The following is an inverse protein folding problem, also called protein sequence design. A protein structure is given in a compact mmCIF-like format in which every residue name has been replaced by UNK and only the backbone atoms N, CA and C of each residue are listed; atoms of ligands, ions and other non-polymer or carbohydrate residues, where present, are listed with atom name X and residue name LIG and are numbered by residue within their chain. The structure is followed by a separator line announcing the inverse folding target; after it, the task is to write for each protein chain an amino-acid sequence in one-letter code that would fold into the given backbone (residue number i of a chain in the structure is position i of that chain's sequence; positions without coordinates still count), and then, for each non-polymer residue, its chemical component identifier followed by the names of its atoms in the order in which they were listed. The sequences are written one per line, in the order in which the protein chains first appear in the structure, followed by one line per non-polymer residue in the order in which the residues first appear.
data_IF_886741517691
#
_entry.id   IF_886741517691
#
_cell.length_a   1.000
_cell.length_b   1.000
_cell.length_c   1.000
_cell.angle_alpha   90.00
_cell.angle_beta   90.00
_cell.angle_gamma   90.00
#
_symmetry.space_group_name_H-M   'P 1'
#
loop_
_entity.id
_entity.type
_entity.pdbx_description
1 polymer ?
#
# COMPACT_ATOMS: atom_id res chain seq x y z
N UNK A 1 -31.16 21.48 -8.53
CA UNK A 1 -30.67 21.12 -7.89
C UNK A 1 -30.22 19.71 -8.34
N UNK A 2 -28.86 20.02 -8.70
CA UNK A 2 -28.00 18.77 -8.99
C UNK A 2 -27.72 18.03 -8.21
N UNK A 3 -28.76 16.41 -8.15
CA UNK A 3 -28.02 15.24 -7.50
C UNK A 3 -27.05 14.60 -8.05
N UNK A 4 -25.79 14.74 -7.01
CA UNK A 4 -24.85 13.38 -7.15
C UNK A 4 -25.59 12.13 -7.35
N UNK A 5 -24.94 11.49 -8.13
CA UNK A 5 -25.05 10.32 -8.47
C UNK A 5 -23.99 9.01 -8.49
N UNK A 6 -23.86 8.11 -7.23
CA UNK A 6 -22.37 7.17 -7.27
C UNK A 6 -23.07 6.29 -7.93
N UNK A 7 -21.71 5.52 -8.55
CA UNK A 7 -21.81 4.32 -9.01
C UNK A 7 -21.88 3.44 -7.87
N UNK A 8 -22.51 2.80 -6.97
CA UNK A 8 -22.45 1.51 -6.09
C UNK A 8 -21.14 1.04 -6.22
N UNK A 9 -20.71 0.03 -7.13
CA UNK A 9 -19.81 -0.71 -7.40
C UNK A 9 -18.14 -0.14 -6.90
N UNK A 10 -18.23 1.15 -7.35
CA UNK A 10 -16.63 2.16 -7.49
C UNK A 10 -16.74 2.46 -5.46
N UNK A 11 -18.09 3.16 -5.24
CA UNK A 11 -18.31 3.06 -3.56
C UNK A 11 -17.98 2.08 -2.87
N UNK A 12 -18.20 0.83 -3.31
CA UNK A 12 -17.93 -0.24 -2.41
C UNK A 12 -16.65 -0.56 -2.89
N UNK A 13 -15.91 -0.68 -3.76
CA UNK A 13 -14.84 -0.90 -4.21
C UNK A 13 -13.50 -0.18 -3.50
N UNK A 14 -13.96 1.15 -3.14
CA UNK A 14 -13.06 2.07 -2.82
C UNK A 14 -13.02 2.20 -1.18
N UNK A 15 -14.32 1.65 -0.12
CA UNK A 15 -14.63 1.35 1.04
C UNK A 15 -14.02 0.39 1.39
N UNK A 16 -13.67 -0.94 0.23
CA UNK A 16 -13.02 -2.01 0.86
C UNK A 16 -11.44 -1.69 0.69
N UNK A 17 -11.25 -1.18 0.19
CA UNK A 17 -9.49 -0.46 0.02
C UNK A 17 -9.55 0.24 0.86
N UNK A 18 -9.94 1.01 1.45
CA UNK A 18 -9.75 2.35 2.56
C UNK A 18 -9.87 1.23 3.77
N UNK A 19 -11.05 0.41 3.98
CA UNK A 19 -10.98 -0.50 5.29
C UNK A 19 -9.51 -1.36 5.42
N UNK A 20 -9.04 -1.85 4.41
CA UNK A 20 -7.61 -2.39 4.41
C UNK A 20 -6.40 -1.53 4.53
N UNK A 21 -7.08 -0.26 3.87
CA UNK A 21 -5.61 0.64 4.48
C UNK A 21 -5.78 1.48 5.57
N UNK A 22 -6.48 0.90 6.45
CA UNK A 22 -7.06 1.54 7.43
C UNK A 22 -6.11 1.08 8.83
N UNK A 23 -5.12 0.21 8.27
CA UNK A 23 -4.46 -0.57 9.77
C UNK A 23 -2.99 0.17 9.54
N UNK A 24 -2.09 0.56 10.57
CA UNK A 24 -0.77 1.18 10.77
C UNK A 24 0.00 0.32 10.16
N UNK A 25 -0.37 -0.44 10.56
CA UNK A 25 1.62 -1.80 9.64
C UNK A 25 1.08 -2.03 8.23
N UNK A 26 -0.16 -2.14 7.71
CA UNK A 26 -0.32 -2.07 6.22
C UNK A 26 -0.07 -0.36 5.50
N UNK A 27 -0.55 0.58 5.91
CA UNK A 27 -0.05 2.15 5.77
C UNK A 27 1.80 2.16 5.88
N UNK A 28 2.44 1.49 6.96
CA UNK A 28 3.98 1.34 6.83
C UNK A 28 4.20 0.79 5.48
N UNK A 29 3.99 0.03 5.57
CA UNK A 29 4.81 -1.09 4.52
C UNK A 29 4.62 -0.57 3.25
N UNK A 30 3.02 0.06 2.55
CA UNK A 30 2.82 0.85 1.30
C UNK A 30 3.66 1.95 1.40
N UNK A 31 4.03 2.24 2.63
CA UNK A 31 4.67 4.13 2.28
C UNK A 31 6.10 3.54 2.36
N UNK A 32 6.46 2.50 2.80
CA UNK A 32 8.26 1.52 2.76
C UNK A 32 7.65 1.73 1.06
N UNK A 33 7.26 0.50 0.34
CA UNK A 33 7.10 0.58 -0.80
C UNK A 33 7.13 1.46 -1.79
N UNK A 34 6.38 2.57 -1.15
CA UNK A 34 6.18 3.91 -2.35
C UNK A 34 7.61 4.66 -2.22
N UNK A 35 8.86 4.25 -1.77
CA UNK A 35 10.38 4.71 -1.76
C UNK A 35 10.86 4.17 -2.91
N UNK A 36 10.10 2.38 -3.39
CA UNK A 36 10.97 1.59 -3.96
C UNK A 36 10.53 0.29 -4.03
N UNK A 37 10.86 -0.81 -4.71
CA UNK A 37 10.43 -2.06 -4.55
C UNK A 37 11.15 -2.74 -3.19
N UNK A 38 10.64 -3.58 -2.41
CA UNK A 38 11.76 -4.31 -1.51
C UNK A 38 11.14 -5.35 -1.10
N UNK A 39 12.09 -6.67 -0.52
CA UNK A 39 11.58 -7.97 -0.32
C UNK A 39 11.65 -7.98 1.31
N UNK A 40 10.62 -8.79 1.76
CA UNK A 40 10.33 -9.25 3.13
C UNK A 40 11.16 -8.60 3.85
N UNK A 41 12.46 -9.22 4.08
CA UNK A 41 13.57 -9.25 4.94
C UNK A 41 14.05 -7.74 5.30
N UNK A 42 13.77 -6.60 4.26
CA UNK A 42 14.02 -5.56 3.87
C UNK A 42 13.00 -5.03 5.00
N UNK A 43 11.89 -5.03 4.80
CA UNK A 43 10.55 -5.17 5.38
C UNK A 43 10.49 -5.22 6.88
N UNK A 44 10.85 -6.62 7.01
CA UNK A 44 11.13 -7.21 8.40
C UNK A 44 11.90 -5.87 9.32
N UNK A 45 12.96 -5.59 8.63
CA UNK A 45 13.70 -4.66 9.37
C UNK A 45 13.72 -3.11 9.52
N UNK A 46 13.30 -2.67 8.26
CA UNK A 46 13.12 -1.23 8.33
C UNK A 46 11.70 -0.90 9.44
N UNK A 47 10.58 -2.06 9.76
CA UNK A 47 9.17 -1.87 10.36
C UNK A 47 9.60 -2.69 11.94
N UNK A 48 10.97 -3.25 12.03
CA UNK A 48 10.92 -3.81 13.20
C UNK A 48 9.52 -4.77 13.70
N UNK A 49 9.37 -5.21 12.41
CA UNK A 49 8.49 -6.51 12.66
C UNK A 49 8.67 -8.17 12.44
N UNK A 50 7.96 -9.46 13.08
CA UNK A 50 8.31 -10.39 12.47
C UNK A 50 7.78 -10.76 11.25
N UNK A 51 8.80 -11.36 10.53
CA UNK A 51 8.01 -12.13 9.16
C UNK A 51 6.89 -12.84 9.37
N UNK A 52 6.60 -13.51 10.01
CA UNK A 52 5.13 -13.90 9.77
C UNK A 52 3.81 -12.87 9.70
N UNK A 53 4.27 -11.44 10.59
CA UNK A 53 2.99 -10.55 10.58
C UNK A 53 3.63 -9.43 9.06
N UNK A 54 4.65 -9.70 8.90
CA UNK A 54 5.00 -9.19 7.66
C UNK A 54 4.11 -9.56 6.37
N UNK A 55 4.49 -10.73 5.92
CA UNK A 55 4.14 -11.78 5.32
C UNK A 55 2.70 -12.07 5.26
N UNK A 56 1.82 -11.80 6.39
CA UNK A 56 1.03 -12.11 6.45
C UNK A 56 -0.37 -10.30 5.53
N UNK A 57 0.56 -9.33 5.94
CA UNK A 57 0.19 -8.30 5.45
C UNK A 57 0.44 -8.00 4.04
N UNK A 58 1.57 -8.59 3.29
CA UNK A 58 1.71 -8.44 1.87
C UNK A 58 0.61 -9.39 1.49
N UNK A 59 0.68 -10.63 1.83
CA UNK A 59 -0.33 -11.62 1.35
C UNK A 59 -2.00 -10.74 1.16
N UNK A 60 -2.02 -10.17 2.27
CA UNK A 60 -4.14 -9.25 2.51
C UNK A 60 -3.71 -8.41 1.21
N UNK A 61 -2.33 -7.37 1.06
CA UNK A 61 -2.44 -6.12 0.02
C UNK A 61 -2.20 -6.58 -1.34
N UNK A 62 -1.16 -8.00 -1.34
CA UNK A 62 -1.37 -8.60 -2.93
C UNK A 62 -3.13 -9.07 -3.63
N UNK A 63 -3.98 -9.59 -2.29
CA UNK A 63 -4.77 -10.19 -3.53
C UNK A 63 -5.96 -9.06 -3.26
N UNK A 64 -5.45 -7.53 -2.66
CA UNK A 64 -6.68 -6.75 -3.18
C UNK A 64 -6.01 -5.60 -4.23
N UNK A 65 -4.67 -6.58 -4.78
CA UNK A 65 -4.26 -6.23 -6.32
C UNK A 65 -3.24 -4.36 -6.08
N UNK A 66 -3.13 -4.11 -4.47
CA UNK A 66 -1.90 -2.69 -4.03
C UNK A 66 -0.73 -2.99 -4.40
N UNK A 67 -0.73 -4.33 -4.65
CA UNK A 67 1.25 -4.69 -4.95
C UNK A 67 1.28 -5.56 -5.95
N UNK A 68 2.33 -5.23 -6.52
CA UNK A 68 3.13 -6.59 -7.58
C UNK A 68 3.74 -7.01 -7.03
N UNK A 69 4.69 -7.93 -7.88
CA UNK A 69 5.44 -8.65 -7.12
C UNK A 69 6.49 -9.27 -8.34
N UNK A 70 8.02 -9.25 -7.92
CA UNK A 70 8.98 -9.53 -9.21
C UNK A 70 9.74 -10.93 -8.20
N UNK A 71 10.44 -11.93 -8.84
CA UNK A 71 11.39 -12.66 -8.04
C UNK A 71 12.70 -12.27 -8.97
N UNK A 72 13.51 -11.93 -8.35
CA UNK A 72 14.75 -12.03 -8.12
C UNK A 72 15.93 -12.82 -7.29
N UNK A 73 16.24 -14.55 -8.24
CA UNK A 73 17.01 -15.33 -7.71
C UNK A 73 15.63 -16.08 -6.90
N UNK A 74 16.36 -16.37 -5.76
CA UNK A 74 15.23 -16.44 -4.40
C UNK A 74 14.21 -15.71 -3.55
N UNK A 75 14.30 -14.30 -3.82
CA UNK A 75 13.70 -13.37 -3.25
C UNK A 75 13.18 -13.12 -4.45
N UNK A 76 11.61 -12.61 -3.18
CA UNK A 76 10.38 -12.16 -3.91
C UNK A 76 10.36 -10.64 -3.87
N UNK A 77 10.50 -9.82 -4.26
CA UNK A 77 10.27 -8.17 -4.32
C UNK A 77 8.72 -7.74 -4.20
N UNK A 78 8.21 -6.91 -3.72
CA UNK A 78 7.18 -6.15 -3.31
C UNK A 78 7.19 -4.78 -4.15
N UNK A 79 6.32 -4.38 -4.93
CA UNK A 79 5.87 -2.79 -5.72
C UNK A 79 4.61 -2.57 -5.47
N UNK A 80 4.49 -0.99 -5.41
CA UNK A 80 3.15 -1.08 -5.57
C UNK A 80 1.94 -0.59 -6.59
N UNK A 81 1.66 -1.08 -6.92
CA UNK A 81 0.34 -1.56 -8.18
C UNK A 81 0.21 -0.29 -8.60
N UNK A 82 0.72 0.15 -9.83
CA UNK A 82 0.64 1.34 -10.68
C UNK A 82 -1.01 1.52 -10.78
N UNK A 83 -1.82 0.50 -11.16
CA UNK A 83 -3.28 0.57 -11.43
C UNK A 83 -4.08 0.71 -9.93
N UNK A 84 -3.99 -0.13 -9.52
CA UNK A 84 -4.72 0.13 -7.83
C UNK A 84 -4.23 1.60 -7.44
N UNK A 85 -3.23 2.20 -7.27
CA UNK A 85 -2.89 3.31 -6.71
C UNK A 85 -3.31 4.29 -7.63
N UNK A 86 -3.50 4.54 -8.87
CA UNK A 86 -4.17 5.17 -9.67
C UNK A 86 -5.97 5.31 -9.39
N UNK A 87 -6.67 4.00 -9.06
CA UNK A 87 -8.15 3.92 -8.75
C UNK A 87 -8.22 4.69 -7.32
N UNK A 88 -6.94 4.73 -6.59
CA UNK A 88 -7.34 5.47 -5.48
C UNK A 88 -6.83 6.53 -4.94
N UNK A 89 -6.27 7.09 -6.20
CA UNK A 89 -4.91 8.30 -6.19
C UNK A 89 -5.79 8.87 -7.05
N UNK A 90 -6.96 9.74 -7.36
CA UNK A 90 -7.12 10.75 -8.13
C UNK A 90 -7.26 12.18 -7.33
N UNK A 91 -5.50 12.11 -6.94
CA UNK A 91 -4.57 13.04 -6.28
C UNK A 91 -4.42 12.50 -4.93
N UNK A 92 -5.65 12.08 -4.31
CA UNK A 92 -5.63 11.90 -3.03
C UNK A 92 -4.13 11.10 -2.29
N UNK A 93 -3.18 10.19 -2.52
CA UNK A 93 -1.77 10.89 -1.68
C UNK A 93 -0.57 11.43 -2.53
N UNK A 94 -1.08 12.15 -3.31
CA UNK A 94 -0.27 13.47 -4.26
C UNK A 94 -0.57 14.86 -3.38
N UNK A 95 -1.97 14.43 -2.64
CA UNK A 95 -2.01 15.52 -1.71
C UNK A 95 -1.99 15.26 -0.14
N UNK A 96 -1.22 14.39 0.25
CA UNK A 96 -1.04 13.86 1.96
C UNK A 96 -0.10 14.90 1.97
N UNK A 97 -0.10 15.43 3.07
CA UNK A 97 0.93 16.52 3.97
C UNK A 97 1.95 15.63 3.11
N UNK A 98 3.55 16.87 2.42
CA UNK A 98 4.81 16.37 2.58
C UNK A 98 5.39 15.84 3.98
N UNK A 99 4.63 16.99 5.19
CA UNK A 99 5.16 15.96 6.23
C UNK A 99 5.46 14.56 6.45
N UNK A 100 3.93 13.66 5.99
CA UNK A 100 4.30 12.05 5.68
C UNK A 100 5.50 11.51 5.33
N UNK A 101 6.24 12.15 4.50
CA UNK A 101 7.23 11.80 3.78
C UNK A 101 8.52 11.57 4.27
N UNK A 102 8.61 12.74 5.25
CA UNK A 102 9.95 12.86 6.11
C UNK A 102 9.71 12.53 7.33
N UNK A 103 8.74 11.50 8.03
CA UNK A 103 8.92 10.63 8.79
C UNK A 103 9.56 9.33 8.85
N UNK A 104 9.66 8.95 7.03
CA UNK A 104 10.52 7.51 6.68
C UNK A 104 11.79 7.93 6.41
N UNK A 105 12.73 8.78 7.16
CA UNK A 105 13.94 8.88 7.60
C UNK A 105 14.50 7.52 7.95
N UNK A 106 14.97 6.95 7.24
CA UNK A 106 15.60 5.35 7.39
C UNK A 106 16.81 5.89 8.63
N UNK A 107 16.63 5.47 9.79
CA UNK A 107 17.48 5.08 10.89
C UNK A 107 18.74 4.28 10.56
#
# INVERSE_FOLDING_TARGET
MNRISFSSDYTQRLSRLLQLLGDETRLRIVLCLAQGEANVTELCEWLELPQSTVSHHLGLLRLADLLTTRREGRQVFYAVSKSAWRDLAGGFFDQLPRGIRSDVEAR
#
